data_IF_336503790118
#
_entry.id   IF_336503790118
#
_cell.length_a   1.000
_cell.length_b   1.000
_cell.length_c   1.000
_cell.angle_alpha   90.00
_cell.angle_beta   90.00
_cell.angle_gamma   90.00
#
_symmetry.space_group_name_H-M   'P 1'
#
loop_
_entity.id
_entity.type
_entity.pdbx_description
1 polymer ?
#
# COMPACT_ATOMS: atom_id res chain seq x y z
N UNK A 1 -12.21 17.90 7.79
CA UNK A 1 -13.01 16.53 7.72
C UNK A 1 -11.97 15.61 8.14
N UNK A 2 -12.07 14.65 9.27
CA UNK A 2 -11.58 13.62 9.07
C UNK A 2 -11.86 12.56 8.39
N UNK A 3 -10.75 11.69 7.82
CA UNK A 3 -10.93 10.71 6.95
C UNK A 3 -11.31 9.55 7.51
N UNK A 4 -12.17 8.61 6.97
CA UNK A 4 -12.44 7.30 7.88
C UNK A 4 -11.42 6.23 7.04
N UNK A 5 -10.58 5.86 7.85
CA UNK A 5 -9.50 4.55 7.88
C UNK A 5 -10.07 3.00 7.55
N UNK A 6 -9.43 2.31 7.19
CA UNK A 6 -9.48 0.50 7.41
C UNK A 6 -8.95 0.48 8.39
N UNK A 7 -7.46 1.40 8.76
CA UNK A 7 -7.09 0.75 10.10
C UNK A 7 -7.68 0.97 11.70
N UNK A 8 -8.55 2.06 11.19
CA UNK A 8 -9.96 2.60 12.32
C UNK A 8 -10.62 1.42 12.81
N UNK A 9 -10.98 0.10 12.42
CA UNK A 9 -11.57 -0.65 12.59
C UNK A 9 -10.75 -1.69 13.29
N UNK A 10 -10.14 -1.86 12.55
CA UNK A 10 -8.69 -2.59 13.11
C UNK A 10 -8.52 -2.64 14.31
N UNK A 11 -8.33 -1.25 14.63
CA UNK A 11 -7.94 -1.35 16.25
C UNK A 11 -8.69 -1.25 17.08
N UNK A 12 -9.95 -1.02 16.66
CA UNK A 12 -11.66 -1.48 17.34
C UNK A 12 -11.42 -2.97 17.63
N UNK A 13 -11.11 -3.60 17.01
CA UNK A 13 -11.10 -5.10 17.25
C UNK A 13 -9.38 -5.53 17.66
N UNK A 14 -8.87 -4.74 17.60
CA UNK A 14 -7.23 -4.93 18.42
C UNK A 14 -7.77 -4.68 19.87
N UNK A 15 -8.37 -3.67 20.22
CA UNK A 15 -8.08 -3.47 21.71
C UNK A 15 -9.36 -4.60 22.34
N UNK A 16 -10.75 -5.12 21.68
CA UNK A 16 -11.09 -6.23 22.34
C UNK A 16 -10.61 -7.93 22.15
N UNK A 17 -9.37 -7.79 21.65
CA UNK A 17 -8.53 -8.98 21.73
C UNK A 17 -8.31 -9.72 22.88
N UNK A 18 -8.50 -10.84 23.35
CA UNK A 18 -8.17 -11.26 24.73
C UNK A 18 -6.31 -11.25 24.69
N UNK A 19 -5.72 -11.49 23.95
CA UNK A 19 -4.79 -11.93 23.57
C UNK A 19 -3.56 -10.67 23.23
N UNK A 20 -4.01 -9.55 23.21
CA UNK A 20 -3.63 -8.23 22.53
C UNK A 20 -2.21 -8.67 22.83
N UNK A 21 -1.33 -7.80 21.87
CA UNK A 21 0.21 -7.12 22.00
C UNK A 21 0.44 -6.25 21.10
N UNK A 22 1.35 -5.18 22.29
CA UNK A 22 1.65 -4.34 20.96
C UNK A 22 1.66 -4.24 20.17
N UNK A 23 1.14 -3.43 19.37
CA UNK A 23 0.87 -2.81 18.33
C UNK A 23 2.12 -2.03 17.30
N UNK A 24 2.85 -2.36 16.36
CA UNK A 24 3.37 -1.41 15.55
C UNK A 24 2.95 -0.94 13.99
N UNK A 25 2.36 0.23 13.79
CA UNK A 25 1.69 0.78 12.69
C UNK A 25 3.06 0.88 12.01
N UNK A 26 2.97 0.89 11.35
CA UNK A 26 4.07 0.78 9.83
C UNK A 26 3.53 1.32 8.53
N UNK A 27 4.59 1.83 8.14
CA UNK A 27 3.63 2.27 6.23
C UNK A 27 4.78 3.89 5.95
N UNK A 28 4.30 4.50 4.70
CA UNK A 28 5.30 5.28 4.21
C UNK A 28 5.13 6.77 5.33
N UNK A 29 6.07 7.83 4.42
CA UNK A 29 5.31 9.08 5.77
C UNK A 29 4.16 9.63 4.81
N UNK A 30 3.60 10.50 5.51
CA UNK A 30 2.54 11.54 5.34
C UNK A 30 0.64 10.64 4.92
N UNK A 31 1.15 8.85 5.57
CA UNK A 31 -0.33 8.17 5.42
C UNK A 31 -1.53 8.36 6.34
N UNK A 32 -1.22 9.21 7.22
CA UNK A 32 -2.05 9.13 8.74
C UNK A 32 -1.62 8.37 9.58
N UNK A 33 -0.66 8.47 9.98
CA UNK A 33 -0.24 6.90 11.01
C UNK A 33 -0.81 7.50 12.46
N UNK A 34 -0.01 8.83 12.52
CA UNK A 34 0.19 9.36 13.75
C UNK A 34 -1.93 9.76 14.04
N UNK A 35 -2.42 10.42 13.38
CA UNK A 35 -3.70 11.03 12.86
C UNK A 35 -4.73 9.80 13.79
N UNK A 36 -4.96 8.34 12.56
CA UNK A 36 -5.41 7.59 12.98
C UNK A 36 -5.62 7.22 14.40
N UNK A 37 -4.05 7.12 15.19
CA UNK A 37 -3.88 6.39 16.38
C UNK A 37 -4.22 7.16 17.43
N UNK A 38 -3.89 8.95 17.12
CA UNK A 38 -4.44 9.87 17.98
C UNK A 38 -5.98 9.96 18.43
N UNK A 39 -6.71 9.91 17.12
CA UNK A 39 -7.98 9.65 17.14
C UNK A 39 -8.76 8.68 17.75
N UNK A 40 -7.98 7.81 17.69
CA UNK A 40 -8.32 5.82 18.40
C UNK A 40 -8.28 5.97 20.20
N UNK A 41 -7.04 6.25 19.96
CA UNK A 41 -6.89 6.96 21.48
C UNK A 41 -7.93 7.65 22.30
N UNK A 42 -8.02 8.78 22.08
CA UNK A 42 -8.71 9.92 22.51
C UNK A 42 -10.49 9.63 22.70
N UNK A 43 -10.82 8.75 21.72
CA UNK A 43 -11.74 8.00 21.57
C UNK A 43 -12.39 6.63 22.38
N UNK A 44 -11.30 5.99 22.50
CA UNK A 44 -11.90 4.84 23.10
C UNK A 44 -10.80 4.75 24.69
N UNK A 45 -9.88 5.43 25.00
CA UNK A 45 -9.37 5.61 26.51
C UNK A 45 -9.39 6.62 27.24
N UNK A 46 -9.23 6.57 28.50
CA UNK A 46 -9.54 7.81 29.60
C UNK A 46 -8.49 8.77 29.28
N UNK A 47 -7.26 8.34 29.82
CA UNK A 47 -5.82 8.79 29.15
C UNK A 47 -4.99 8.44 27.85
N UNK A 48 -4.28 9.14 26.90
CA UNK A 48 -3.71 8.79 25.72
C UNK A 48 -1.84 9.64 26.49
N UNK A 49 -1.37 8.74 26.24
CA UNK A 49 0.51 9.42 26.81
C UNK A 49 0.63 9.16 25.63
N UNK A 50 1.20 10.23 24.64
CA UNK A 50 1.67 10.68 23.19
C UNK A 50 3.27 11.11 23.62
N UNK A 51 3.99 10.12 22.87
CA UNK A 51 5.54 10.95 23.09
C UNK A 51 6.12 10.62 21.95
N UNK A 52 6.20 11.71 20.74
CA UNK A 52 7.25 10.98 19.71
C UNK A 52 8.84 11.51 19.76
N UNK A 53 9.20 10.62 19.13
CA UNK A 53 10.93 10.79 19.62
C UNK A 53 11.54 11.86 19.20
N UNK A 54 10.83 12.47 17.76
CA UNK A 54 11.33 13.41 17.07
C UNK A 54 10.87 14.86 17.48
N UNK A 55 9.84 14.84 17.62
CA UNK A 55 9.46 16.09 18.17
C UNK A 55 10.01 16.73 19.86
N UNK A 56 10.34 15.34 21.08
CA UNK A 56 10.27 15.19 22.26
C UNK A 56 11.49 14.68 22.10
N UNK A 57 12.46 14.96 21.35
CA UNK A 57 14.13 14.22 22.10
C UNK A 57 14.62 13.77 23.43
N UNK A 58 14.35 14.67 24.45
CA UNK A 58 14.14 14.74 25.57
C UNK A 58 13.61 13.03 26.55
N UNK A 59 12.69 12.66 25.70
CA UNK A 59 12.37 11.15 26.12
C UNK A 59 12.81 10.01 25.81
N UNK A 60 14.21 10.49 24.77
CA UNK A 60 15.21 9.19 24.53
C UNK A 60 15.99 9.20 25.16
N UNK A 61 15.72 8.62 26.91
CA UNK A 61 16.68 8.26 27.91
C UNK A 61 15.50 7.58 28.47
N UNK A 62 14.43 7.02 28.43
CA UNK A 62 13.58 6.46 29.48
C UNK A 62 13.54 4.70 29.53
N UNK A 63 14.35 4.35 28.45
CA UNK A 63 14.71 2.84 28.39
C UNK A 63 16.37 2.49 28.85
N UNK A 64 16.85 3.81 28.71
CA UNK A 64 18.31 4.20 29.06
C UNK A 64 19.22 2.51 29.93
N UNK A 65 18.15 2.98 31.02
CA UNK A 65 18.59 2.20 32.46
C UNK A 65 17.78 1.03 32.39
N UNK A 66 16.99 0.53 31.63
CA UNK A 66 16.46 -1.19 31.06
C UNK A 66 14.96 -1.04 30.88
N UNK A 67 14.22 -1.95 31.11
CA UNK A 67 12.65 -2.22 30.84
C UNK A 67 11.73 -2.30 31.67
N UNK A 68 12.19 -1.91 33.19
CA UNK A 68 11.15 -1.94 33.99
C UNK A 68 10.29 -1.09 33.88
N UNK A 69 8.86 -1.31 34.00
CA UNK A 69 7.60 -0.63 33.75
C UNK A 69 7.23 0.88 34.49
N UNK A 70 7.28 0.36 35.85
CA UNK A 70 7.01 1.24 36.72
C UNK A 70 8.48 2.14 37.19
N UNK A 71 9.23 1.82 36.79
CA UNK A 71 10.94 2.72 36.70
C UNK A 71 10.21 3.61 35.06
N UNK A 72 9.75 3.13 34.07
CA UNK A 72 9.82 3.95 32.94
C UNK A 72 8.81 4.87 33.18
N UNK A 73 7.50 4.82 33.98
CA UNK A 73 6.38 5.30 34.00
C UNK A 73 6.68 6.45 34.82
N UNK A 74 7.51 5.96 35.99
CA UNK A 74 7.83 7.21 36.59
C UNK A 74 8.94 7.81 35.91
N UNK A 75 9.62 7.72 35.20
CA UNK A 75 10.92 8.50 34.16
C UNK A 75 9.71 9.50 33.57
N UNK A 76 8.92 8.70 32.97
CA UNK A 76 7.12 9.69 31.87
C UNK A 76 7.11 10.82 32.75
N UNK A 77 6.67 10.14 33.93
CA UNK A 77 5.47 11.10 34.56
C UNK A 77 6.58 12.61 35.48
N UNK A 78 7.89 12.18 35.55
CA UNK A 78 8.67 13.39 36.05
C UNK A 78 9.12 14.51 35.01
N UNK A 79 8.85 13.51 33.74
CA UNK A 79 9.44 14.90 32.68
C UNK A 79 8.28 15.32 32.43
N UNK A 80 6.95 15.02 32.55
CA UNK A 80 5.64 15.52 32.22
C UNK A 80 4.58 15.18 33.34
N UNK A 81 4.04 15.70 34.35
CA UNK A 81 3.39 15.73 35.31
C UNK A 81 1.79 15.41 35.19
N UNK A 82 1.32 16.19 34.02
CA UNK A 82 0.26 15.87 33.84
C UNK A 82 -0.22 14.68 32.91
N UNK A 83 0.45 13.37 32.71
CA UNK A 83 0.34 12.15 32.18
C UNK A 83 -0.17 11.30 33.24
N UNK A 84 -1.13 10.85 32.81
CA UNK A 84 -1.89 9.94 34.30
C UNK A 84 -1.86 8.30 33.63
N UNK A 85 -1.41 7.92 34.40
CA UNK A 85 -1.40 6.25 34.11
C UNK A 85 -2.69 5.23 34.74
N UNK A 86 -3.37 4.95 33.95
CA UNK A 86 -4.56 4.18 34.47
C UNK A 86 -4.38 2.96 33.75
N UNK A 87 -4.11 1.74 34.47
CA UNK A 87 -4.09 0.46 34.81
C UNK A 87 -5.49 0.05 33.37
N UNK A 88 -5.55 -0.13 32.42
CA UNK A 88 -6.44 -0.66 31.68
C UNK A 88 -7.60 -0.08 30.65
N UNK A 89 -6.55 1.75 30.68
CA UNK A 89 -7.35 2.57 30.53
C UNK A 89 -6.57 3.75 29.72
N UNK A 90 -5.25 3.30 29.79
CA UNK A 90 -4.60 3.97 29.09
C UNK A 90 -4.25 3.41 28.08
N UNK A 91 -4.00 4.55 26.72
CA UNK A 91 -3.07 4.18 25.87
C UNK A 91 -1.65 4.76 25.77
N UNK A 92 -0.18 4.18 25.62
CA UNK A 92 0.80 4.84 25.14
C UNK A 92 1.39 4.64 23.98
N UNK A 93 0.84 5.55 23.08
CA UNK A 93 1.48 5.73 22.04
C UNK A 93 2.87 6.35 21.80
N UNK A 94 3.80 5.58 20.65
CA UNK A 94 5.21 6.10 20.57
C UNK A 94 5.20 6.49 19.59
N UNK A 95 5.68 7.76 19.34
CA UNK A 95 5.31 7.76 17.70
C UNK A 95 6.72 8.16 16.92
N UNK A 96 7.24 8.11 16.10
CA UNK A 96 8.64 8.11 15.40
C UNK A 96 9.66 7.05 16.35
N UNK A 97 9.47 5.75 16.36
CA UNK A 97 9.99 5.36 16.80
C UNK A 97 11.23 4.68 16.20
N UNK A 98 11.72 4.89 14.91
CA UNK A 98 13.08 4.64 14.48
C UNK A 98 13.73 5.97 14.62
N UNK A 99 13.59 7.16 15.20
CA UNK A 99 14.34 7.91 15.72
C UNK A 99 14.96 7.44 17.75
N UNK A 100 14.10 6.19 18.38
CA UNK A 100 14.83 5.33 19.36
C UNK A 100 14.30 4.24 19.17
N UNK A 101 14.81 3.26 18.65
CA UNK A 101 15.40 2.04 17.97
C UNK A 101 14.42 1.08 19.32
N UNK A 102 15.17 1.12 21.26
CA UNK A 102 15.33 0.66 22.36
C UNK A 102 13.70 0.47 22.36
N UNK A 103 12.70 1.42 22.06
CA UNK A 103 11.40 1.22 22.09
C UNK A 103 10.61 -0.21 21.63
N UNK A 104 10.96 -0.54 20.47
CA UNK A 104 10.96 -1.75 19.90
C UNK A 104 11.14 -2.96 20.70
N UNK A 105 12.42 -2.77 21.20
CA UNK A 105 12.53 -3.57 22.32
C UNK A 105 12.03 -3.74 23.94
N UNK A 106 11.09 -2.60 24.18
CA UNK A 106 10.59 -2.42 25.69
C UNK A 106 9.17 -2.76 25.61
N UNK A 107 8.78 -2.98 24.15
CA UNK A 107 7.21 -3.34 23.46
C UNK A 107 7.36 -5.39 24.85
N UNK A 108 8.27 -6.46 24.71
CA UNK A 108 8.39 -7.45 25.60
C UNK A 108 8.03 -7.06 27.09
N UNK A 109 8.33 -6.03 27.34
CA UNK A 109 8.15 -5.53 29.03
C UNK A 109 6.91 -5.33 29.15
N UNK A 110 6.10 -4.62 27.89
CA UNK A 110 4.77 -4.13 28.51
C UNK A 110 3.81 -4.91 28.08
N UNK A 111 4.01 -5.66 26.95
CA UNK A 111 3.21 -7.14 27.26
C UNK A 111 3.26 -8.02 28.36
N UNK A 112 4.84 -8.08 28.32
CA UNK A 112 4.48 -8.53 30.09
C UNK A 112 3.86 -8.34 31.78
N UNK A 113 4.09 -6.84 31.44
CA UNK A 113 3.45 -6.12 32.73
C UNK A 113 2.18 -6.01 32.55
N UNK A 114 1.38 -6.13 31.25
CA UNK A 114 -0.09 -6.11 30.63
C UNK A 114 -1.23 -4.99 31.28
N UNK A 115 -0.90 -3.65 31.80
CA UNK A 115 -1.31 -2.90 32.72
C UNK A 115 -1.68 -1.87 31.68
N UNK A 116 -1.19 -2.04 30.91
CA UNK A 116 -0.97 -0.69 29.63
C UNK A 116 -1.02 -1.32 28.01
N UNK A 117 -1.85 -0.77 27.70
CA UNK A 117 -1.94 -0.78 25.68
C UNK A 117 -1.07 0.07 25.26
N UNK A 118 -0.41 -0.76 24.31
CA UNK A 118 0.87 0.38 23.68
C UNK A 118 0.85 0.25 22.16
N UNK A 119 1.09 1.26 21.98
CA UNK A 119 1.00 1.56 20.05
C UNK A 119 1.98 2.08 19.66
N UNK A 120 2.67 1.53 18.67
CA UNK A 120 4.11 2.23 18.26
C UNK A 120 3.71 2.73 16.70
N UNK A 121 4.56 3.88 16.10
CA UNK A 121 4.58 4.26 14.83
C UNK A 121 5.84 4.52 14.53
N UNK A 122 6.06 4.27 12.98
CA UNK A 122 7.14 4.59 12.57
C UNK A 122 7.27 4.30 11.44
N UNK A 123 8.06 5.31 10.35
CA UNK A 123 8.33 5.23 9.13
C UNK A 123 9.11 4.05 8.68
N UNK A 124 8.58 3.12 7.37
CA UNK A 124 9.06 2.06 6.88
C UNK A 124 10.48 2.50 6.67
N UNK A 125 11.45 3.53 6.04
CA UNK A 125 11.89 4.27 5.70
C UNK A 125 13.04 4.21 6.81
N UNK A 126 12.87 4.37 7.59
CA UNK A 126 13.88 5.09 9.02
C UNK A 126 14.07 3.63 10.20
N UNK A 127 13.03 2.29 10.01
CA UNK A 127 13.17 1.54 11.13
C UNK A 127 13.88 0.63 10.54
N UNK A 128 15.26 0.93 11.63
CA UNK A 128 16.89 0.08 10.64
C UNK A 128 16.58 -1.33 11.86
N UNK A 129 16.30 -2.22 11.38
CA UNK A 129 16.30 -3.52 12.43
C UNK A 129 17.79 -4.06 13.13
N UNK A 130 18.84 -3.85 12.10
CA UNK A 130 19.81 -4.13 12.52
C UNK A 130 20.84 -3.12 14.13
N UNK A 131 19.58 -2.14 14.50
CA UNK A 131 19.82 -1.34 15.37
C UNK A 131 18.94 -1.73 17.04
N UNK A 132 18.53 -2.83 16.36
CA UNK A 132 17.22 -3.06 17.59
C UNK A 132 17.72 -4.19 17.89
N UNK A 133 18.39 -4.07 19.39
CA UNK A 133 18.70 -5.59 20.15
C UNK A 133 17.67 -6.54 20.08
N UNK A 134 16.45 -6.44 20.18
CA UNK A 134 15.71 -7.03 20.12
C UNK A 134 14.13 -6.57 19.89
N UNK A 135 13.87 -6.94 18.26
CA UNK A 135 12.84 -6.94 17.81
C UNK A 135 11.55 -7.23 18.40
N UNK A 136 11.42 -7.72 19.54
CA UNK A 136 10.40 -8.03 20.33
C UNK A 136 9.58 -9.17 20.30
N UNK A 137 10.34 -9.90 19.24
CA UNK A 137 9.79 -11.55 18.59
C UNK A 137 8.84 -12.23 19.34
N UNK A 138 7.60 -12.02 18.27
CA UNK A 138 6.22 -12.94 19.00
C UNK A 138 5.54 -12.19 20.31
N UNK A 139 6.12 -11.24 20.19
CA UNK A 139 5.80 -10.05 21.56
C UNK A 139 4.88 -8.81 21.05
N UNK A 140 4.94 -8.46 19.65
CA UNK A 140 4.67 -7.47 19.24
C UNK A 140 3.39 -8.08 17.75
N UNK A 141 2.40 -7.09 17.42
CA UNK A 141 2.09 -7.23 16.45
C UNK A 141 1.95 -6.39 15.27
N UNK A 142 2.86 -6.36 14.08
CA UNK A 142 2.90 -5.80 12.74
C UNK A 142 1.83 -5.39 12.14
N UNK A 143 1.48 -3.88 12.02
CA UNK A 143 0.46 -3.63 10.85
C UNK A 143 0.74 -2.57 10.19
N UNK A 144 0.84 -3.28 8.76
CA UNK A 144 1.28 -2.03 7.30
C UNK A 144 -0.14 -1.28 7.03
N UNK A 145 0.49 -0.01 7.24
CA UNK A 145 -0.75 1.15 6.84
C UNK A 145 -0.43 1.82 5.26
N UNK A 146 -1.09 1.82 4.10
CA UNK A 146 -1.03 2.53 3.14
C UNK A 146 -1.86 3.87 3.19
N UNK A 147 -1.19 4.08 1.82
CA UNK A 147 -1.86 6.08 1.40
C UNK A 147 -3.55 4.94 1.31
N UNK A 148 -4.62 6.25 0.90
CA UNK A 148 -5.93 5.59 1.01
C UNK A 148 -6.51 4.80 0.10
N UNK A 149 -7.09 3.34 0.12
CA UNK A 149 -7.16 2.80 -1.17
C UNK A 149 -8.51 3.51 -1.60
N UNK A 150 -8.97 2.50 -2.75
CA UNK A 150 -9.99 3.47 -3.28
C UNK A 150 -11.72 3.56 -2.67
N UNK A 151 -11.64 2.27 -1.84
CA UNK A 151 -12.74 2.28 -0.90
C UNK A 151 -12.43 3.42 0.23
N UNK A 152 -11.55 3.82 0.88
CA UNK A 152 -11.24 4.59 1.56
C UNK A 152 -11.56 6.21 0.85
N UNK A 153 -11.24 6.50 -0.44
CA UNK A 153 -11.31 7.47 -1.12
C UNK A 153 -13.04 7.63 -1.20
N UNK A 154 -13.54 6.79 -1.35
CA UNK A 154 -15.11 6.44 -1.72
C UNK A 154 -16.33 6.85 -0.70
N UNK A 155 -15.29 6.72 0.95
CA UNK A 155 -15.75 6.80 2.00
C UNK A 155 -15.33 8.40 2.68
N UNK A 156 -14.14 8.81 1.99
CA UNK A 156 -14.01 10.45 1.73
C UNK A 156 -15.13 11.26 1.08
N UNK A 157 -15.18 10.50 -0.18
CA UNK A 157 -16.26 11.52 -1.14
C UNK A 157 -17.73 11.54 -0.54
N UNK A 158 -18.15 11.01 0.47
CA UNK A 158 -19.62 10.65 1.62
C UNK A 158 -19.86 9.83 0.92
N UNK A 159 -19.47 8.56 0.36
CA UNK A 159 -20.46 7.12 -0.05
C UNK A 159 -20.41 6.33 1.35
N UNK A 160 -21.74 5.86 1.71
CA UNK A 160 -21.73 4.46 2.70
C UNK A 160 -21.43 3.01 2.37
N UNK A 161 -21.33 2.44 3.26
CA UNK A 161 -20.92 0.68 3.41
C UNK A 161 -21.90 0.38 2.14
N UNK A 162 -23.51 0.73 2.65
CA UNK A 162 -24.14 0.09 1.57
C UNK A 162 -24.16 0.30 0.74
N UNK A 163 -24.06 1.50 -0.36
CA UNK A 163 -23.91 1.24 -1.77
C UNK A 163 -22.54 0.78 -2.04
N UNK A 164 -21.35 0.84 -1.28
CA UNK A 164 -20.37 -0.44 -1.48
C UNK A 164 -21.09 -1.50 -1.64
N UNK A 165 -21.45 -2.00 -1.06
CA UNK A 165 -22.07 -3.55 -0.24
C UNK A 165 -23.17 -3.38 -1.88
N UNK A 166 -24.07 -2.44 -2.78
CA UNK A 166 -24.60 -2.81 -3.61
C UNK A 166 -23.84 -3.18 -4.98
N UNK A 167 -22.69 -2.54 -5.03
CA UNK A 167 -21.44 -2.47 -5.88
C UNK A 167 -21.07 -4.21 -6.06
N UNK A 168 -20.56 -4.44 -4.78
CA UNK A 168 -20.28 -5.72 -4.88
C UNK A 168 -21.29 -7.09 -5.41
N UNK A 169 -22.79 -6.49 -4.68
CA UNK A 169 -23.42 -7.67 -4.59
C UNK A 169 -23.60 -7.80 -6.63
N UNK A 170 -23.83 -6.93 -7.16
CA UNK A 170 -23.64 -6.68 -8.66
C UNK A 170 -22.43 -7.73 -9.28
N UNK A 171 -21.58 -7.57 -8.56
CA UNK A 171 -20.07 -8.08 -9.15
C UNK A 171 -19.82 -9.56 -8.69
N UNK A 172 -20.96 -10.23 -7.59
CA UNK A 172 -21.21 -11.56 -7.00
C UNK A 172 -22.58 -12.11 -7.83
N UNK A 173 -23.35 -11.36 -8.50
CA UNK A 173 -24.02 -12.07 -9.45
C UNK A 173 -24.01 -12.20 -10.43
N UNK A 174 -22.68 -11.06 -11.05
CA UNK A 174 -22.43 -10.89 -12.36
C UNK A 174 -23.79 -10.47 -13.12
N UNK A 175 -23.92 -8.93 -12.78
CA UNK A 175 -25.11 -8.41 -12.94
C UNK A 175 -24.38 -6.76 -13.73
N UNK A 176 -24.81 -6.72 -14.82
CA UNK A 176 -23.98 -5.56 -15.35
C UNK A 176 -24.55 -4.12 -14.21
N UNK A 177 -23.43 -3.31 -13.93
CA UNK A 177 -23.95 -2.20 -12.92
C UNK A 177 -24.96 -1.16 -13.76
N UNK A 178 -25.89 -0.41 -13.44
CA UNK A 178 -26.81 0.61 -14.43
C UNK A 178 -25.49 1.63 -15.13
N UNK A 179 -26.12 2.15 -16.03
CA UNK A 179 -25.40 3.46 -16.57
C UNK A 179 -24.78 4.38 -15.74
N UNK A 180 -25.82 4.50 -14.57
CA UNK A 180 -25.40 5.68 -13.75
C UNK A 180 -24.32 5.57 -12.98
N UNK A 181 -24.98 4.33 -12.18
CA UNK A 181 -23.88 3.90 -11.53
C UNK A 181 -22.14 3.59 -11.84
N UNK A 182 -22.20 2.83 -12.83
CA UNK A 182 -21.35 2.45 -13.62
C UNK A 182 -20.10 3.98 -14.11
N UNK A 183 -20.70 5.04 -15.11
CA UNK A 183 -20.80 6.39 -15.48
C UNK A 183 -19.82 7.30 -13.83
N UNK A 184 -20.67 7.10 -12.70
CA UNK A 184 -20.20 7.86 -11.59
C UNK A 184 -19.08 7.23 -10.73
N UNK A 185 -19.17 5.94 -10.83
CA UNK A 185 -17.85 5.24 -10.11
C UNK A 185 -16.75 5.41 -11.22
N UNK A 186 -16.87 5.12 -12.66
CA UNK A 186 -15.84 5.85 -13.56
C UNK A 186 -15.08 7.07 -13.75
N UNK A 187 -16.30 7.72 -12.96
CA UNK A 187 -15.64 9.42 -12.81
C UNK A 187 -14.84 9.96 -11.46
N UNK A 188 -15.60 8.93 -10.34
CA UNK A 188 -14.55 8.69 -9.17
C UNK A 188 -13.19 7.48 -9.60
N UNK A 189 -13.51 7.01 -9.58
CA UNK A 189 -12.21 6.09 -10.20
C UNK A 189 -10.63 6.78 -11.27
N UNK A 190 -11.39 7.81 -11.75
CA UNK A 190 -10.60 9.06 -12.77
C UNK A 190 -9.95 9.92 -11.61
N UNK A 191 -10.92 10.58 -11.03
CA UNK A 191 -10.35 11.59 -10.19
C UNK A 191 -9.49 10.97 -8.82
N UNK A 192 -9.60 9.73 -8.32
CA UNK A 192 -8.36 8.66 -8.14
C UNK A 192 -7.28 8.44 -8.50
N UNK A 193 -7.49 8.16 -9.76
CA UNK A 193 -5.85 8.08 -10.63
C UNK A 193 -5.38 9.44 -10.30
N UNK A 194 -5.73 10.41 -10.49
CA UNK A 194 -4.85 12.10 -10.31
C UNK A 194 -4.94 12.21 -8.96
N UNK A 195 -5.91 12.28 -8.52
CA UNK A 195 -5.37 13.08 -6.68
C UNK A 195 -4.40 11.77 -6.05
N UNK A 196 -4.93 10.82 -6.24
CA UNK A 196 -3.89 9.44 -4.92
C UNK A 196 -4.61 9.26 -4.27
N UNK A 197 -4.16 8.82 -3.20
CA UNK A 197 -5.00 8.02 -1.83
C UNK A 197 -3.52 9.20 -0.90
N UNK A 198 -3.08 10.03 -1.38
CA UNK A 198 -2.12 10.55 0.45
C UNK A 198 -3.42 11.28 0.78
N UNK A 199 -3.67 11.44 2.25
CA UNK A 199 -4.94 11.47 3.20
C UNK A 199 -5.01 13.39 3.21
N UNK A 200 -3.68 13.85 2.67
CA UNK A 200 -3.75 15.56 3.01
C UNK A 200 -4.20 16.04 1.77
N UNK A 201 -3.87 15.15 0.56
CA UNK A 201 -4.13 15.05 -1.12
C UNK A 201 -5.46 15.38 -0.99
N UNK A 202 -6.36 14.35 -0.68
CA UNK A 202 -7.84 13.80 -0.62
C UNK A 202 -8.61 15.06 0.17
N UNK A 203 -8.34 15.20 1.19
CA UNK A 203 -8.91 15.96 2.32
C UNK A 203 -8.79 17.26 1.49
N UNK A 204 -8.05 17.50 1.11
CA UNK A 204 -8.03 19.31 -0.03
C UNK A 204 -9.00 19.09 -0.89
N UNK A 205 -8.99 18.20 -2.12
CA UNK A 205 -9.62 17.83 -2.94
C UNK A 205 -11.12 17.51 -2.48
N UNK A 206 -11.38 16.99 -1.73
CA UNK A 206 -12.90 16.94 -1.31
C UNK A 206 -13.51 17.97 -0.78
N UNK A 207 -12.54 18.65 0.16
CA UNK A 207 -13.32 19.93 0.80
C UNK A 207 -13.19 20.91 -0.46
N UNK A 208 -12.50 20.96 -1.14
CA UNK A 208 -12.39 22.11 -1.75
C UNK A 208 -13.07 21.89 -3.40
N UNK A 209 -13.08 20.63 -3.31
CA UNK A 209 -13.94 20.60 -5.35
C UNK A 209 -12.89 20.96 -6.62
N UNK A 210 -11.68 20.93 -6.19
CA UNK A 210 -10.97 21.61 -7.54
C UNK A 210 -9.52 20.93 -7.09
N UNK A 211 -8.84 20.51 -8.54
CA UNK A 211 -7.24 20.28 -8.57
C UNK A 211 -6.14 21.32 -8.50
N UNK A 212 -6.94 22.77 -8.12
CA UNK A 212 -5.76 23.71 -8.00
C UNK A 212 -5.07 23.46 -7.00
N UNK A 213 -3.55 23.41 -6.63
CA UNK A 213 -2.67 23.07 -5.63
C UNK A 213 -2.35 21.44 -5.56
N UNK A 214 -3.10 20.63 -6.15
CA UNK A 214 -2.75 19.05 -6.01
C UNK A 214 -2.02 18.78 -6.43
N UNK A 215 -1.17 19.06 -7.44
CA UNK A 215 0.12 18.96 -8.57
C UNK A 215 1.17 19.24 -7.90
N UNK A 216 1.51 20.35 -6.97
CA UNK A 216 2.20 21.06 -6.35
C UNK A 216 2.29 20.33 -5.32
N UNK A 217 1.14 19.77 -3.84
CA UNK A 217 1.39 18.87 -3.02
C UNK A 217 1.82 17.75 -3.90
N UNK A 218 1.77 17.33 -4.43
CA UNK A 218 2.15 15.73 -4.98
C UNK A 218 3.66 15.96 -5.28
N UNK A 219 4.03 16.78 -6.05
CA UNK A 219 5.45 17.55 -6.44
C UNK A 219 5.95 17.44 -4.55
N UNK A 220 5.82 18.03 -3.95
CA UNK A 220 6.35 18.40 -2.45
C UNK A 220 6.22 16.96 -1.54
N UNK A 221 5.40 16.42 -1.99
CA UNK A 221 5.77 14.80 -1.38
C UNK A 221 6.76 14.16 -1.82
N UNK A 222 7.06 13.83 -3.57
CA UNK A 222 8.10 13.26 -4.02
C UNK A 222 9.41 14.03 -3.47
N UNK A 223 9.86 15.25 -3.11
CA UNK A 223 10.60 15.37 -2.56
C UNK A 223 10.56 15.81 -1.50
N UNK A 224 10.01 15.58 -1.04
CA UNK A 224 10.35 14.92 1.16
C UNK A 224 10.81 13.23 0.43
N UNK A 225 10.20 12.24 -0.21
CA UNK A 225 10.62 10.96 -0.33
C UNK A 225 11.64 10.88 -0.30
N UNK A 226 12.39 11.82 -1.63
CA UNK A 226 13.94 12.27 -2.30
C UNK A 226 15.07 12.58 -1.03
N UNK A 227 14.05 13.39 -0.29
CA UNK A 227 15.26 13.59 0.96
C UNK A 227 15.29 12.66 1.90
N UNK A 228 14.34 11.78 2.11
CA UNK A 228 13.99 10.42 3.01
C UNK A 228 15.12 9.66 2.85
N UNK A 229 14.97 9.30 1.39
CA UNK A 229 15.90 8.46 1.19
C UNK A 229 17.61 8.55 0.98
N UNK A 230 17.58 10.65 1.15
CA UNK A 230 19.22 10.58 1.52
C UNK A 230 19.44 10.80 2.66
N UNK A 231 18.36 10.41 3.72
CA UNK A 231 18.08 10.49 5.13
C UNK A 231 18.96 9.00 6.20
N UNK A 232 17.80 8.03 5.45
CA UNK A 232 17.70 7.07 6.04
C UNK A 232 18.25 5.54 5.17
N UNK A 233 18.88 5.82 4.20
CA UNK A 233 19.25 4.84 3.34
C UNK A 233 20.76 4.64 3.51
N UNK A 234 21.33 4.02 4.98
CA UNK A 234 22.34 3.78 6.06
C UNK A 234 22.41 2.30 5.19
N UNK A 235 24.21 2.78 4.95
CA UNK A 235 24.46 1.38 4.48
C UNK A 235 24.62 1.07 2.90
N UNK A 236 23.90 1.60 2.57
CA UNK A 236 23.25 1.74 0.74
C UNK A 236 23.83 2.83 0.08
N UNK A 237 24.25 2.89 -1.34
CA UNK A 237 24.85 4.00 -1.99
C UNK A 237 23.17 4.94 -2.51
N UNK A 238 23.08 5.51 -1.51
CA UNK A 238 21.79 6.74 -1.56
C UNK A 238 21.48 7.01 -3.33
N UNK A 239 22.72 7.50 -4.17
CA UNK A 239 22.41 7.89 -4.81
C UNK A 239 21.99 6.62 -6.30
N UNK A 240 22.25 5.47 -5.76
CA UNK A 240 21.65 4.71 -6.08
C UNK A 240 20.24 4.03 -6.43
N UNK A 241 19.67 4.54 -5.10
CA UNK A 241 18.27 4.18 -4.79
C UNK A 241 17.49 5.39 -5.46
N UNK A 242 18.02 6.65 -5.08
CA UNK A 242 17.35 7.81 -5.70
C UNK A 242 17.41 7.63 -6.94
N UNK A 243 18.34 6.56 -7.92
CA UNK A 243 18.37 7.07 -9.69
C UNK A 243 17.32 5.99 -9.43
N UNK A 244 17.51 4.92 -9.20
CA UNK A 244 16.15 3.46 -9.26
C UNK A 244 15.08 4.22 -8.58
N UNK A 245 14.56 4.72 -7.85
CA UNK A 245 12.97 5.41 -7.76
C UNK A 245 12.67 6.35 -8.77
N UNK A 246 13.10 7.70 -9.05
CA UNK A 246 12.98 8.14 -10.38
C UNK A 246 13.24 7.59 -11.58
N UNK A 247 13.93 6.54 -11.92
CA UNK A 247 13.45 5.76 -12.96
C UNK A 247 12.35 4.79 -13.15
N UNK A 248 11.62 4.66 -11.95
CA UNK A 248 9.96 3.73 -12.29
C UNK A 248 9.16 4.30 -13.34
N UNK A 249 8.96 5.74 -12.94
CA UNK A 249 7.85 6.16 -14.41
C UNK A 249 8.81 6.10 -16.30
N UNK A 250 9.95 5.87 -15.91
CA UNK A 250 10.01 5.54 -17.49
C UNK A 250 10.80 4.07 -18.00
N UNK A 251 10.48 3.63 -16.82
CA UNK A 251 10.28 1.55 -17.03
C UNK A 251 8.75 1.33 -17.41
N UNK A 252 7.88 2.33 -16.71
CA UNK A 252 6.54 1.71 -17.08
C UNK A 252 5.90 2.22 -18.19
N UNK A 253 6.20 3.51 -19.15
CA UNK A 253 6.25 3.94 -20.08
C UNK A 253 6.74 3.33 -21.32
N UNK A 254 7.90 1.69 -21.06
CA UNK A 254 8.28 1.07 -22.43
C UNK A 254 7.60 -0.19 -22.39
N UNK A 255 7.28 -0.46 -23.92
CA UNK A 255 6.81 -1.99 -23.80
C UNK A 255 7.13 -2.77 -23.02
N UNK A 256 8.32 -3.01 -23.12
CA UNK A 256 8.85 -4.10 -22.20
C UNK A 256 9.21 -3.35 -20.64
N UNK A 257 8.40 -3.32 -19.91
CA UNK A 257 8.19 -2.76 -18.15
C UNK A 257 8.83 -3.65 -17.38
N UNK A 258 10.11 -4.65 -17.98
CA UNK A 258 10.82 -5.17 -16.69
C UNK A 258 11.66 -3.82 -16.69
N UNK A 259 11.93 -3.97 -15.23
CA UNK A 259 12.99 -2.84 -14.73
C UNK A 259 14.35 -3.25 -14.92
N UNK A 260 15.02 -2.72 -15.70
CA UNK A 260 16.73 -2.87 -16.30
C UNK A 260 17.64 -2.35 -15.40
N UNK A 261 18.18 -2.63 -14.23
CA UNK A 261 19.27 -2.18 -13.90
C UNK A 261 20.73 -1.35 -14.78
N UNK A 262 20.49 -2.04 -15.41
CA UNK A 262 21.42 -1.55 -16.46
C UNK A 262 21.31 -0.44 -17.50
N UNK A 263 20.43 -0.28 -17.37
CA UNK A 263 19.65 1.33 -17.89
C UNK A 263 19.24 2.23 -16.77
N UNK A 264 19.50 1.78 -15.87
CA UNK A 264 19.51 2.82 -14.45
C UNK A 264 21.31 4.01 -14.83
N UNK A 265 22.13 2.91 -14.86
CA UNK A 265 23.71 3.86 -14.65
C UNK A 265 24.47 2.67 -15.73
N UNK A 266 24.80 3.48 -16.89
CA UNK A 266 25.96 2.43 -17.98
C UNK A 266 27.24 1.18 -16.87
N UNK A 267 26.78 0.15 -17.56
CA UNK A 267 27.69 -0.31 -16.67
C UNK A 267 27.53 -0.96 -15.54
N UNK A 268 26.19 -0.91 -14.58
CA UNK A 268 25.18 -0.86 -13.72
C UNK A 268 25.13 -2.78 -13.60
N UNK A 269 25.66 -3.42 -12.68
CA UNK A 269 25.41 -4.59 -12.36
C UNK A 269 24.21 -5.41 -11.44
N UNK A 270 23.50 -6.28 -11.58
CA UNK A 270 22.67 -6.50 -10.85
C UNK A 270 23.07 -6.24 -9.30
N UNK A 271 24.56 -7.48 -9.04
CA UNK A 271 24.79 -7.83 -7.49
C UNK A 271 25.12 -5.99 -7.05
N UNK A 272 24.92 -4.78 -7.40
CA UNK A 272 25.53 -3.29 -6.96
C UNK A 272 24.11 -2.98 -6.66
N UNK A 273 23.02 -3.27 -7.13
CA UNK A 273 21.48 -3.08 -6.59
C UNK A 273 20.65 -3.81 -5.55
N UNK A 274 21.35 -5.04 -5.30
CA UNK A 274 21.00 -5.61 -4.25
C UNK A 274 21.03 -5.33 -3.02
N UNK A 275 19.50 -5.21 -2.22
CA UNK A 275 18.71 -4.38 -1.64
C UNK A 275 18.74 -3.03 -1.42
N UNK A 276 18.91 -2.37 -3.26
CA UNK A 276 18.46 -0.81 -3.53
C UNK A 276 16.57 -0.97 -3.71
N UNK A 277 16.13 -1.88 -3.92
CA UNK A 277 14.92 -2.38 -4.49
C UNK A 277 13.90 -2.56 -3.48
N UNK A 278 14.68 -3.60 -2.94
CA UNK A 278 14.18 -4.12 -1.56
C UNK A 278 14.27 -2.81 -0.31
N UNK A 279 14.94 -1.95 -0.56
CA UNK A 279 14.56 -1.15 0.23
C UNK A 279 13.52 0.06 -0.36
N UNK A 280 13.01 0.37 -1.38
CA UNK A 280 12.43 1.35 -2.11
C UNK A 280 11.00 0.69 -1.69
N UNK A 281 10.56 -0.78 -1.69
CA UNK A 281 9.62 -1.58 -1.30
C UNK A 281 9.42 -1.53 0.17
N UNK A 282 10.17 -1.61 0.76
CA UNK A 282 9.78 -2.05 2.44
C UNK A 282 9.83 -0.68 2.89
N UNK A 283 10.63 0.87 2.16
CA UNK A 283 10.08 2.49 2.30
C UNK A 283 8.67 2.51 1.85
N UNK A 284 7.62 1.68 1.10
CA UNK A 284 6.37 1.36 0.95
C UNK A 284 5.76 2.36 -0.17
N UNK A 285 6.92 2.72 -0.77
CA UNK A 285 7.03 3.79 -1.88
C UNK A 285 7.19 3.40 -3.09
N UNK A 286 7.54 1.94 -3.23
CA UNK A 286 7.45 1.67 -4.31
C UNK A 286 6.59 -0.12 -4.55
N UNK A 287 5.68 -0.57 -5.72
CA UNK A 287 5.59 -1.74 -5.44
C UNK A 287 6.57 -2.90 -6.43
N UNK A 288 7.01 -3.84 -5.94
CA UNK A 288 7.19 -5.19 -6.40
C UNK A 288 6.38 -5.90 -7.23
N UNK A 289 6.32 -6.21 -8.44
CA UNK A 289 6.22 -7.27 -9.89
C UNK A 289 7.13 -8.78 -9.86
N UNK A 290 7.03 -9.49 -9.36
CA UNK A 290 7.77 -10.78 -9.93
C UNK A 290 7.31 -11.43 -10.87
N UNK A 291 8.58 -11.80 -11.97
CA UNK A 291 8.20 -12.82 -13.33
C UNK A 291 7.75 -14.11 -12.60
N UNK A 292 6.44 -14.48 -13.56
CA UNK A 292 6.54 -16.11 -12.65
C UNK A 292 7.74 -17.11 -14.10
N UNK A 293 8.30 -17.75 -13.28
CA UNK A 293 8.91 -18.85 -14.49
C UNK A 293 8.24 -19.69 -14.35
N UNK A 294 6.66 -20.25 -13.80
CA UNK A 294 6.12 -21.04 -13.83
C UNK A 294 5.01 -20.34 -13.36
N UNK A 295 3.92 -21.18 -14.49
CA UNK A 295 2.59 -20.58 -14.36
C UNK A 295 1.62 -21.56 -13.51
N UNK A 296 2.41 -21.61 -12.08
CA UNK A 296 1.39 -22.75 -11.14
C UNK A 296 1.66 -22.40 -9.80
N UNK A 297 0.83 -22.94 -8.61
CA UNK A 297 0.41 -22.61 -7.35
C UNK A 297 1.55 -23.43 -6.88
N UNK A 298 2.58 -23.49 -5.54
CA UNK A 298 2.51 -21.73 -4.96
C UNK A 298 2.83 -20.72 -5.70
N UNK A 299 2.44 -19.66 -5.84
CA UNK A 299 2.76 -17.92 -6.42
C UNK A 299 4.53 -18.11 -5.71
N UNK A 300 4.52 -17.89 -4.35
CA UNK A 300 5.82 -17.87 -3.97
C UNK A 300 7.30 -18.57 -4.55
N UNK A 301 7.12 -19.75 -4.62
CA UNK A 301 7.87 -20.88 -5.13
C UNK A 301 8.43 -20.80 -6.54
N UNK A 302 7.69 -20.13 -7.25
CA UNK A 302 7.55 -19.84 -8.97
C UNK A 302 7.60 -18.83 -9.01
N UNK A 303 8.96 -17.50 -8.51
CA UNK A 303 9.27 -16.34 -9.73
C UNK A 303 10.51 -16.45 -9.53
N UNK A 304 11.01 -15.16 -10.37
CA UNK A 304 12.12 -14.94 -10.63
C UNK A 304 12.58 -13.62 -9.87
N UNK A 305 13.45 -13.55 -9.30
CA UNK A 305 13.88 -12.65 -8.42
C UNK A 305 14.92 -11.33 -9.14
N UNK A 306 15.78 -11.99 -10.15
CA UNK A 306 15.84 -10.86 -11.15
C UNK A 306 15.09 -10.13 -12.24
N UNK A 307 14.08 -10.95 -12.52
CA UNK A 307 12.86 -10.29 -13.44
C UNK A 307 12.09 -9.67 -12.35
N UNK A 308 11.88 -8.55 -12.53
CA UNK A 308 10.65 -7.90 -11.77
C UNK A 308 10.07 -6.17 -12.98
N UNK A 309 9.11 -6.07 -12.40
CA UNK A 309 8.21 -4.89 -12.60
C UNK A 309 8.40 -3.59 -11.41
N UNK A 310 8.36 -2.48 -11.36
CA UNK A 310 8.11 -1.68 -10.19
C UNK A 310 7.13 -0.68 -10.90
N UNK A 311 6.52 -0.80 -9.36
CA UNK A 311 4.84 0.15 -9.97
C UNK A 311 5.13 1.56 -8.58
N UNK A 312 4.63 2.74 -8.64
CA UNK A 312 4.69 3.26 -7.91
C UNK A 312 3.49 3.09 -6.83
N UNK A 313 3.56 3.02 -5.37
CA UNK A 313 2.73 3.15 -4.31
C UNK A 313 1.73 4.01 -4.01
N UNK A 314 1.65 4.88 -4.61
CA UNK A 314 0.13 5.81 -4.98
C UNK A 314 0.06 6.37 -6.40
N UNK A 315 -1.18 6.26 -6.73
CA UNK A 315 -1.16 6.75 -8.08
C UNK A 315 -0.95 8.18 -8.56
N UNK A 316 -1.63 9.11 -7.62
CA UNK A 316 -1.35 10.40 -7.72
C UNK A 316 0.44 10.66 -7.72
N UNK A 317 1.21 9.95 -7.04
CA UNK A 317 2.40 10.26 -6.82
C UNK A 317 3.33 10.00 -8.46
N UNK A 318 2.27 9.18 -8.92
CA UNK A 318 2.66 8.87 -10.66
C UNK A 318 2.32 9.86 -11.56
N UNK A 319 0.99 10.42 -11.44
CA UNK A 319 1.00 11.24 -12.47
C UNK A 319 1.68 12.26 -12.28
N UNK A 320 2.41 12.55 -10.58
CA UNK A 320 2.59 14.33 -10.40
C UNK A 320 4.33 13.98 -10.69
N UNK A 321 4.90 12.59 -11.35
CA UNK A 321 6.10 12.59 -11.76
C UNK A 321 6.63 12.82 -13.23
N UNK A 322 5.02 12.91 -14.22
CA UNK A 322 4.95 13.17 -15.53
C UNK A 322 5.19 14.81 -15.67
N UNK A 323 4.75 14.73 -17.08
CA UNK A 323 4.80 16.56 -17.45
C UNK A 323 3.80 17.18 -16.56
N UNK A 324 3.91 18.49 -16.74
CA UNK A 324 2.70 19.19 -16.01
C UNK A 324 1.72 19.52 -16.32
N UNK A 325 1.57 19.21 -17.44
CA UNK A 325 -0.11 18.90 -18.60
C UNK A 325 -0.11 17.46 -18.43
N UNK A 326 0.49 16.31 -17.43
CA UNK A 326 -0.39 14.98 -17.82
C UNK A 326 -1.66 15.30 -16.97
N UNK A 327 -1.56 15.67 -15.90
CA UNK A 327 -2.88 15.63 -15.11
C UNK A 327 -4.02 16.44 -15.79
N UNK A 328 -3.86 17.35 -16.50
CA UNK A 328 -5.05 18.25 -17.64
C UNK A 328 -5.43 17.36 -18.43
N UNK A 329 -4.33 16.42 -19.36
CA UNK A 329 -4.58 15.65 -20.25
C UNK A 329 -5.69 14.42 -19.58
N UNK A 330 -5.22 13.65 -18.86
CA UNK A 330 -6.05 13.14 -18.04
C UNK A 330 -7.43 13.26 -17.66
N UNK A 331 -7.47 14.59 -17.16
CA UNK A 331 -8.99 15.15 -17.03
C UNK A 331 -9.53 14.99 -18.56
N UNK A 332 -9.10 15.39 -19.60
CA UNK A 332 -9.57 15.61 -20.90
C UNK A 332 -9.84 14.60 -21.86
N UNK A 333 -9.34 13.30 -21.04
CA UNK A 333 -9.40 11.94 -21.69
C UNK A 333 -8.49 11.76 -23.05
N UNK A 334 -7.50 12.51 -23.01
CA UNK A 334 -6.83 12.71 -24.41
C UNK A 334 -5.57 11.54 -24.31
N UNK A 335 -5.52 10.70 -25.56
CA UNK A 335 -4.78 9.61 -25.83
C UNK A 335 -2.99 9.66 -25.50
N UNK A 336 -2.85 9.41 -24.44
CA UNK A 336 -1.42 8.74 -24.16
C UNK A 336 -1.05 7.39 -24.79
N UNK A 337 -0.98 6.99 -25.26
CA UNK A 337 -1.02 5.84 -26.13
C UNK A 337 -0.39 4.85 -25.16
N UNK A 338 0.75 4.01 -25.52
CA UNK A 338 1.18 3.22 -24.13
C UNK A 338 1.01 3.87 -23.03
N UNK A 339 1.29 5.10 -22.58
CA UNK A 339 1.88 5.28 -21.26
C UNK A 339 0.10 4.89 -20.39
N UNK A 340 -1.16 5.63 -20.99
CA UNK A 340 -2.23 4.88 -20.69
C UNK A 340 -2.32 3.85 -20.05
N UNK A 341 -2.19 2.85 -20.88
CA UNK A 341 -1.95 1.06 -20.48
C UNK A 341 -1.21 1.18 -19.13
N UNK A 342 0.11 1.78 -19.20
CA UNK A 342 1.19 1.57 -17.63
C UNK A 342 0.39 2.35 -16.68
N UNK A 343 -0.51 3.69 -16.65
CA UNK A 343 -1.37 4.41 -15.66
C UNK A 343 -2.03 3.21 -15.03
N UNK A 344 -3.42 2.60 -16.33
CA UNK A 344 -4.28 1.71 -15.25
C UNK A 344 -3.60 0.36 -14.75
N UNK A 345 -2.76 0.16 -15.29
CA UNK A 345 -1.74 -1.20 -14.45
C UNK A 345 -1.43 -0.93 -13.15
N UNK A 346 -0.33 0.48 -13.12
CA UNK A 346 0.01 0.98 -12.07
C UNK A 346 -0.84 0.76 -11.01
N UNK A 347 -2.60 1.68 -11.33
CA UNK A 347 -3.49 1.85 -10.10
C UNK A 347 -4.07 -0.30 -9.59
N UNK A 348 -3.68 -0.66 -10.74
CA UNK A 348 -4.46 -1.51 -10.59
C UNK A 348 -3.52 -2.70 -9.43
N UNK A 349 -1.93 -2.64 -9.47
CA UNK A 349 -0.94 -3.34 -9.15
C UNK A 349 -1.44 -2.63 -7.41
N UNK A 350 -1.22 -0.52 -6.80
CA UNK A 350 -1.29 -0.65 -6.10
C UNK A 350 -2.85 -1.02 -5.54
N UNK A 351 -3.98 -1.25 -6.14
CA UNK A 351 -5.28 -1.41 -5.69
C UNK A 351 -4.75 -2.97 -5.21
N UNK A 352 -4.23 -3.86 -5.81
CA UNK A 352 -4.15 -5.36 -5.16
C UNK A 352 -3.06 -5.41 -4.15
N UNK A 353 -1.77 -4.21 -4.38
CA UNK A 353 -1.36 -4.47 -2.68
C UNK A 353 -2.17 -4.18 -1.82
N UNK A 354 -2.40 -3.28 -1.94
CA UNK A 354 -3.68 -2.16 -0.37
C UNK A 354 -4.56 -3.23 -0.08
N UNK A 355 -4.81 -4.79 -1.11
CA UNK A 355 -5.66 -5.60 -0.73
C UNK A 355 -4.94 -6.53 0.06
N UNK A 356 -3.66 -6.45 0.19
CA UNK A 356 -2.59 -7.32 0.60
C UNK A 356 -1.97 -8.69 0.08
N UNK A 357 -2.38 -8.27 -1.66
CA UNK A 357 -1.66 -9.66 -2.68
C UNK A 357 0.03 -9.21 -2.62
N UNK A 358 0.83 -10.11 -2.97
CA UNK A 358 1.79 -10.20 -3.76
C UNK A 358 1.82 -9.88 -4.95
N UNK A 359 2.42 -8.98 -5.97
CA UNK A 359 2.54 -9.12 -7.27
C UNK A 359 3.16 -10.21 -8.32
N UNK A 360 2.50 -11.00 -8.76
CA UNK A 360 3.28 -11.37 -9.89
C UNK A 360 3.01 -11.26 -11.73
N UNK A 361 3.48 -11.09 -12.40
CA UNK A 361 3.05 -11.26 -13.67
C UNK A 361 3.86 -12.31 -14.33
N UNK A 362 3.70 -12.43 -15.80
CA UNK A 362 4.62 -13.38 -16.39
C UNK A 362 4.71 -13.10 -17.83
N UNK A 363 5.07 -13.65 -18.45
CA UNK A 363 5.69 -13.23 -20.02
C UNK A 363 6.75 -14.39 -20.27
N UNK A 364 6.30 -15.01 -21.00
CA UNK A 364 7.33 -15.70 -21.57
C UNK A 364 8.49 -15.45 -22.42
N UNK A 365 9.95 -16.26 -23.37
CA UNK A 365 10.96 -16.08 -23.41
C UNK A 365 10.83 -15.47 -24.60
N UNK A 366 9.31 -15.88 -25.59
CA UNK A 366 9.32 -15.45 -27.19
C UNK A 366 8.82 -14.00 -27.10
N UNK A 367 7.82 -13.23 -25.52
CA UNK A 367 7.26 -12.02 -25.67
C UNK A 367 5.79 -12.37 -26.09
N UNK A 368 5.66 -13.20 -26.57
CA UNK A 368 4.40 -13.44 -27.24
C UNK A 368 2.95 -13.67 -26.45
N UNK A 369 3.32 -14.83 -24.99
CA UNK A 369 2.21 -14.62 -24.14
C UNK A 369 2.92 -13.61 -22.81
N UNK A 370 2.08 -12.71 -22.89
CA UNK A 370 2.11 -11.64 -21.61
C UNK A 370 1.18 -11.73 -20.31
N UNK A 371 1.01 -12.07 -19.09
CA UNK A 371 -0.09 -11.60 -18.21
C UNK A 371 0.23 -10.68 -17.39
N UNK A 372 -0.37 -9.66 -17.15
CA UNK A 372 -0.18 -8.40 -16.33
C UNK A 372 0.11 -9.10 -14.66
N UNK A 373 -1.26 -9.69 -14.13
CA UNK A 373 -0.90 -10.25 -12.94
C UNK A 373 -1.53 -11.28 -12.58
N UNK A 374 -1.52 -12.13 -11.23
CA UNK A 374 -1.88 -13.46 -11.01
C UNK A 374 -2.41 -13.46 -9.46
N UNK A 375 -3.40 -13.22 -9.55
CA UNK A 375 -3.67 -13.63 -8.00
C UNK A 375 -4.48 -15.22 -7.73
N UNK A 376 -4.82 -15.75 -6.81
CA UNK A 376 -5.63 -16.73 -6.49
C UNK A 376 -7.01 -16.83 -5.50
N UNK A 377 -7.96 -17.97 -5.83
CA UNK A 377 -8.65 -18.29 -4.68
C UNK A 377 -8.01 -19.40 -3.95
N UNK A 378 -9.38 -20.21 -3.15
CA UNK A 378 -8.92 -21.08 -2.40
C UNK A 378 -8.04 -22.46 -3.42
N UNK A 379 -8.69 -22.67 -4.76
CA UNK A 379 -8.47 -23.80 -5.25
C UNK A 379 -7.25 -23.24 -6.48
N UNK A 380 -7.90 -22.46 -7.17
CA UNK A 380 -7.20 -22.32 -8.82
C UNK A 380 -6.43 -20.39 -9.08
N UNK A 381 -5.16 -20.54 -9.80
CA UNK A 381 -4.63 -19.29 -10.04
C UNK A 381 -5.70 -18.74 -11.37
N UNK A 382 -5.60 -17.93 -10.90
CA UNK A 382 -6.32 -16.99 -11.70
C UNK A 382 -5.64 -15.35 -12.56
N UNK A 383 -5.58 -15.38 -14.01
CA UNK A 383 -4.54 -14.70 -14.46
C UNK A 383 -5.41 -13.00 -14.60
N UNK A 384 -5.12 -12.22 -14.21
CA UNK A 384 -5.75 -10.87 -14.72
C UNK A 384 -5.06 -10.10 -15.69
N UNK A 385 -5.61 -9.77 -16.71
CA UNK A 385 -5.52 -8.70 -17.70
C UNK A 385 -5.97 -7.42 -17.61
N UNK A 386 -5.36 -6.45 -17.44
CA UNK A 386 -5.54 -5.09 -17.24
C UNK A 386 -5.57 -4.38 -19.29
N UNK A 387 -6.25 -3.98 -19.39
CA UNK A 387 -6.75 -3.12 -20.83
C UNK A 387 -7.16 -1.91 -20.93
N UNK A 388 -6.40 -1.11 -21.19
CA UNK A 388 -7.01 0.40 -21.53
C UNK A 388 -7.82 0.43 -22.09
N UNK A 389 -8.73 -0.35 -23.28
CA UNK A 389 -9.48 -0.45 -23.68
C UNK A 389 -10.13 -1.50 -24.50
N UNK A 390 -10.78 -2.00 -24.90
CA UNK A 390 -11.63 -3.38 -25.27
C UNK A 390 -10.66 -4.23 -26.01
N UNK A 391 -9.79 -4.30 -26.35
CA UNK A 391 -8.87 -4.94 -27.21
C UNK A 391 -8.45 -6.17 -26.65
N UNK A 392 -8.15 -6.90 -27.89
CA UNK A 392 -8.11 -8.87 -27.78
C UNK A 392 -7.42 -8.76 -26.47
N UNK A 393 -8.42 -10.20 -25.73
CA UNK A 393 -7.59 -10.92 -25.05
C UNK A 393 -6.87 -12.27 -25.11
N UNK A 394 -5.84 -11.83 -26.32
CA UNK A 394 -5.57 -13.36 -26.61
C UNK A 394 -4.75 -14.12 -25.30
N UNK A 395 -3.67 -13.41 -24.73
CA UNK A 395 -3.01 -14.06 -23.38
C UNK A 395 -3.85 -14.72 -22.96
N UNK A 396 -4.86 -13.99 -22.61
CA UNK A 396 -5.47 -14.76 -21.23
C UNK A 396 -6.43 -15.62 -21.95
N UNK A 397 -6.99 -15.76 -22.79
CA UNK A 397 -7.71 -16.85 -23.67
C UNK A 397 -6.64 -18.10 -23.80
N UNK A 398 -5.19 -17.98 -24.13
CA UNK A 398 -4.36 -19.07 -24.08
C UNK A 398 -4.08 -19.21 -23.02
N UNK A 399 -4.01 -19.15 -21.69
CA UNK A 399 -3.57 -19.55 -20.38
C UNK A 399 -4.69 -20.04 -20.03
N UNK A 400 -5.90 -19.98 -20.18
CA UNK A 400 -7.12 -20.59 -19.48
C UNK A 400 -7.14 -21.66 -20.86
N UNK A 401 -7.28 -21.64 -21.94
CA UNK A 401 -7.46 -22.81 -22.99
C UNK A 401 -6.22 -24.15 -23.06
N UNK A 402 -5.09 -23.68 -22.39
CA UNK A 402 -4.04 -24.67 -22.78
C UNK A 402 -3.79 -25.50 -21.60
N UNK A 403 -4.00 -27.09 -21.71
CA UNK A 403 -4.14 -28.02 -20.49
C UNK A 403 -2.28 -27.82 -20.05
N UNK A 404 -1.21 -27.07 -20.37
CA UNK A 404 -0.44 -27.08 -19.74
C UNK A 404 -0.65 -26.16 -18.11
N UNK A 405 -1.66 -25.62 -18.18
CA UNK A 405 -1.85 -24.33 -17.10
C UNK A 405 -3.02 -24.94 -16.23
N UNK A 406 -2.65 -26.37 -15.60
CA UNK A 406 -3.76 -26.94 -14.32
C UNK A 406 -4.64 -26.43 -13.41
N UNK A 407 -3.95 -25.47 -12.81
CA UNK A 407 -4.36 -24.32 -12.19
C UNK A 407 -4.90 -23.91 -12.59
N UNK A 408 -5.13 -23.24 -13.32
CA UNK A 408 -5.94 -22.14 -14.35
C UNK A 408 -7.26 -22.78 -14.62
N UNK A 409 -8.71 -22.29 -14.56
CA UNK A 409 -9.92 -22.62 -14.66
C UNK A 409 -10.75 -21.44 -15.60
N UNK A 410 -10.80 -20.19 -14.60
CA UNK A 410 -11.14 -19.17 -16.02
C UNK A 410 -10.03 -17.74 -14.88
N UNK A 411 -10.35 -16.63 -15.80
CA UNK A 411 -9.65 -15.74 -15.81
C UNK A 411 -10.34 -14.11 -15.37
N UNK A 412 -9.76 -13.19 -14.97
CA UNK A 412 -10.13 -12.20 -14.76
C UNK A 412 -9.96 -10.71 -15.94
N UNK A 413 -10.39 -9.86 -16.55
CA UNK A 413 -10.36 -8.85 -17.83
C UNK A 413 -10.57 -7.20 -16.84
N UNK A 414 -9.15 -6.47 -16.09
CA UNK A 414 -10.14 -5.44 -15.65
C UNK A 414 -9.79 -4.42 -16.97
N UNK A 415 -11.21 -3.79 -17.65
CA UNK A 415 -11.06 -3.06 -18.10
C UNK A 415 -11.81 -1.97 -18.33
N UNK A 416 -12.09 -0.90 -19.01
CA UNK A 416 -13.90 0.05 -19.29
C UNK A 416 -14.73 -0.60 -19.74
N UNK A 417 -15.40 -1.94 -19.35
CA UNK A 417 -16.56 -2.39 -19.72
C UNK A 417 -16.97 -3.01 -18.95
N UNK A 418 -18.20 -2.69 -18.74
CA UNK A 418 -19.27 -3.39 -17.14
C UNK A 418 -19.31 -4.58 -16.88
N UNK A 419 -19.72 -5.20 -16.07
CA UNK A 419 -19.67 -6.44 -15.56
C UNK A 419 -19.96 -7.28 -16.36
N UNK A 420 -19.48 -8.58 -16.82
CA UNK A 420 -19.84 -9.75 -17.82
C UNK A 420 -19.29 -10.52 -17.44
N UNK A 421 -19.90 -12.13 -17.97
CA UNK A 421 -19.03 -13.00 -18.31
C UNK A 421 -18.87 -13.83 -19.38
N UNK A 422 -18.25 -14.41 -19.98
CA UNK A 422 -18.13 -14.64 -21.56
C UNK A 422 -17.52 -16.28 -21.45
N UNK A 423 -17.91 -17.14 -20.44
CA UNK A 423 -17.64 -18.95 -20.30
C UNK A 423 -16.38 -19.05 -20.11
N UNK A 424 -15.60 -17.89 -20.07
CA UNK A 424 -13.93 -18.23 -19.75
C UNK A 424 -13.37 -17.52 -18.77
N UNK A 425 -13.94 -16.35 -18.83
CA UNK A 425 -13.31 -15.15 -18.17
C UNK A 425 -14.21 -13.98 -17.93
N UNK A 426 -14.22 -13.36 -16.18
CA UNK A 426 -14.77 -12.34 -16.03
C UNK A 426 -14.01 -11.24 -16.27
N UNK A 427 -15.32 -9.74 -16.76
CA UNK A 427 -14.93 -8.81 -17.68
C UNK A 427 -15.57 -7.71 -15.72
N UNK A 428 -14.47 -7.61 -15.54
CA UNK A 428 -15.14 -5.94 -14.45
C UNK A 428 -14.43 -4.72 -14.56
N UNK A 429 -15.09 -3.63 -14.84
CA UNK A 429 -14.70 -2.40 -14.60
C UNK A 429 -13.77 -2.02 -13.41
N UNK A 430 -12.12 -1.34 -13.70
CA UNK A 430 -11.32 -1.55 -13.08
C UNK A 430 -11.38 -0.45 -11.36
N UNK A 431 -12.31 0.12 -11.05
CA UNK A 431 -12.64 0.25 -9.92
C UNK A 431 -13.56 -0.52 -9.07
N UNK A 432 -13.65 -1.30 -9.53
CA UNK A 432 -14.01 -2.90 -8.99
C UNK A 432 -12.78 -3.88 -8.31
N UNK A 433 -11.77 -3.22 -8.75
CA UNK A 433 -10.41 -4.40 -8.38
C UNK A 433 -10.31 -4.24 -6.40
N UNK A 434 -10.54 -3.44 -5.97
CA UNK A 434 -10.65 -2.99 -4.41
C UNK A 434 -11.63 -4.33 -4.02
N UNK A 435 -12.61 -4.76 -4.72
CA UNK A 435 -13.28 -5.56 -4.22
C UNK A 435 -13.01 -7.08 -4.56
N UNK A 436 -11.74 -7.03 -5.27
CA UNK A 436 -11.51 -8.17 -6.00
C UNK A 436 -11.04 -9.74 -4.93
N UNK A 437 -10.52 -8.86 -3.83
CA UNK A 437 -10.42 -10.37 -2.86
C UNK A 437 -11.43 -10.91 -1.82
N UNK A 438 -12.25 -10.09 -1.61
CA UNK A 438 -13.20 -10.50 -1.36
C UNK A 438 -14.06 -10.94 -2.04
N UNK A 439 -14.12 -11.13 -3.28
CA UNK A 439 -15.12 -11.64 -4.35
C UNK A 439 -14.70 -13.11 -4.45
N UNK A 440 -13.10 -12.68 -4.98
CA UNK A 440 -12.63 -14.41 -4.94
C UNK A 440 -12.59 -15.05 -3.49
N UNK A 441 -12.49 -14.75 -2.18
CA UNK A 441 -12.55 -15.62 -1.11
C UNK A 441 -13.66 -16.33 -1.26
N UNK A 442 -14.85 -15.19 -1.17
CA UNK A 442 -16.55 -15.58 -0.97
C UNK A 442 -16.94 -16.35 -2.31
N UNK A 443 -16.37 -16.40 -3.39
CA UNK A 443 -17.07 -17.26 -4.45
C UNK A 443 -16.62 -18.76 -3.81
N UNK A 444 -16.13 -19.06 -3.50
CA UNK A 444 -15.58 -20.76 -3.09
C UNK A 444 -16.02 -21.47 -2.12
N UNK A 445 -17.30 -20.37 -1.18
CA UNK A 445 -18.38 -21.07 0.18
C UNK A 445 -19.29 -21.09 -0.53
#
# INVERSE_FOLDING_TARGET
MRLKRKIDEYLIEWKKSKNKMPLIVKGARQIGKTESIKNFGLNNYKSLIEINFVLQPEYKDIFDKGFEIDRVIKDITLKNGDFQFIPGETLIFFDEIQDYPSCATALKAFREDGRFDVICSGSLMGINYEEIESNSVGNKIDYIMHSLDFEEYLWAKGYSNEQIEDLYQCMTKNEPLSKIQYDIMMENFQEYMIVGGMPLIVKTFVENKTYTGILEMQKQIILDYEEDITKYAGGLDKTKILNAYRKVPVFLGNENKKFQITKISSGARNREYVGVIEWLENAGIVNICYCLEQVSLPLKGNYNPDNYRLYFGDPGLLIATLDEEAQLDLRRNKNFNTYKGAIYENIVADMLVKEGYNLYFYRDETGRLEMDFFVRDTNYLIPVEVKASDNSTISLNNLIDNDKYKDIKYGIKLCNKNIGFNGKFYTFPYFLTFLLKRYLNEKNI
#
